data_IF_856436299563
#
_entry.id   IF_856436299563
#
_cell.length_a   1.000
_cell.length_b   1.000
_cell.length_c   1.000
_cell.angle_alpha   90.00
_cell.angle_beta   90.00
_cell.angle_gamma   90.00
#
_symmetry.space_group_name_H-M   'P 1'
#
loop_
_entity.id
_entity.type
_entity.pdbx_description
1 polymer ?
#
# COMPACT_ATOMS: atom_id res chain seq x y z
N UNK A 1 20.98 1.83 11.30
CA UNK A 1 20.85 0.96 10.53
C UNK A 1 20.49 -0.67 11.00
N UNK A 2 19.38 -1.26 11.11
CA UNK A 2 19.61 -2.62 11.52
C UNK A 2 18.67 -3.25 10.01
N UNK A 3 19.61 -4.59 9.70
CA UNK A 3 19.12 -5.19 8.90
C UNK A 3 19.02 -6.90 9.10
N UNK A 4 18.15 -7.51 8.81
CA UNK A 4 17.80 -8.82 8.43
C UNK A 4 17.58 -9.90 6.86
N UNK A 5 18.49 -10.81 7.28
CA UNK A 5 18.85 -11.62 5.53
C UNK A 5 18.14 -12.97 6.11
N UNK A 6 17.74 -13.29 5.49
CA UNK A 6 17.45 -14.89 5.34
C UNK A 6 18.10 -15.48 4.70
N UNK A 7 18.38 -16.91 5.50
CA UNK A 7 19.16 -17.80 4.71
C UNK A 7 18.79 -18.46 4.25
N UNK A 8 17.56 -18.54 4.47
CA UNK A 8 16.85 -19.45 3.19
C UNK A 8 15.61 -19.13 2.00
N UNK A 9 14.96 -19.61 1.79
CA UNK A 9 13.70 -18.94 0.53
C UNK A 9 12.59 -19.43 1.70
N UNK A 10 11.62 -18.07 2.45
CA UNK A 10 10.89 -18.94 3.12
C UNK A 10 9.34 -18.75 2.59
N UNK A 11 9.26 -18.81 1.54
CA UNK A 11 8.11 -18.36 0.46
C UNK A 11 7.28 -17.09 0.35
N UNK A 12 6.26 -17.62 -0.17
CA UNK A 12 5.82 -16.00 -0.38
C UNK A 12 4.44 -15.50 0.72
N UNK A 13 3.68 -16.38 1.41
CA UNK A 13 3.28 -16.51 2.42
C UNK A 13 4.43 -16.07 4.00
N UNK A 14 5.32 -17.13 4.55
CA UNK A 14 6.24 -16.67 5.46
C UNK A 14 7.15 -15.71 5.23
N UNK A 15 7.59 -15.39 4.31
CA UNK A 15 9.22 -14.72 3.65
C UNK A 15 8.70 -12.96 4.52
N UNK A 16 7.67 -12.47 3.61
CA UNK A 16 7.28 -11.34 3.67
C UNK A 16 6.58 -10.74 5.53
N UNK A 17 5.37 -11.56 5.55
CA UNK A 17 4.96 -11.39 7.08
C UNK A 17 6.00 -11.74 8.12
N UNK A 18 7.26 -12.66 7.82
CA UNK A 18 7.77 -12.60 9.44
C UNK A 18 8.93 -11.47 9.33
N UNK A 19 9.65 -11.21 7.78
CA UNK A 19 9.93 -9.82 7.67
C UNK A 19 9.13 -8.12 8.31
N UNK A 20 7.95 -7.83 7.97
CA UNK A 20 6.98 -6.80 8.50
C UNK A 20 7.11 -7.55 9.81
N UNK A 21 7.03 -8.79 10.45
CA UNK A 21 6.31 -8.24 12.08
C UNK A 21 7.79 -8.12 12.40
N UNK A 22 9.01 -8.93 11.85
CA UNK A 22 10.25 -8.27 12.84
C UNK A 22 10.67 -6.61 12.56
N UNK A 23 10.23 -6.34 11.44
CA UNK A 23 10.39 -4.83 11.06
C UNK A 23 9.81 -4.28 12.37
N UNK A 24 8.64 -4.31 12.58
CA UNK A 24 7.84 -3.72 13.44
C UNK A 24 8.13 -4.57 15.15
N UNK A 25 8.51 -5.10 14.86
CA UNK A 25 9.80 -5.36 16.58
C UNK A 25 10.72 -4.32 17.01
N UNK A 26 10.98 -3.36 16.16
CA UNK A 26 12.21 -2.39 15.89
C UNK A 26 11.40 -1.04 15.92
N UNK A 27 10.48 -0.63 15.40
CA UNK A 27 9.93 0.28 15.13
C UNK A 27 8.25 0.99 15.25
N UNK A 28 7.48 1.63 15.63
CA UNK A 28 6.12 2.07 15.90
C UNK A 28 5.57 2.21 14.76
N UNK A 29 5.70 2.46 13.15
CA UNK A 29 5.55 2.66 12.41
C UNK A 29 6.45 2.90 11.31
N UNK A 30 6.07 2.50 10.25
CA UNK A 30 7.12 2.82 8.62
C UNK A 30 6.70 2.33 7.41
N UNK A 31 7.25 2.01 6.43
CA UNK A 31 7.20 2.08 5.27
C UNK A 31 8.07 0.37 4.50
N UNK A 32 6.90 -0.21 3.92
CA UNK A 32 6.94 -1.56 3.67
C UNK A 32 6.95 -0.89 1.56
N UNK A 33 7.96 -2.04 0.96
CA UNK A 33 8.66 -2.01 -0.64
C UNK A 33 8.88 -3.56 -0.49
N UNK A 34 8.01 -4.29 -1.89
CA UNK A 34 8.69 -5.28 -2.00
C UNK A 34 9.50 -4.67 -3.62
N UNK A 35 9.95 -5.97 -3.72
CA UNK A 35 11.34 -5.95 -4.94
C UNK A 35 11.02 -5.04 -6.34
N UNK A 36 9.98 -5.35 -6.66
CA UNK A 36 8.82 -4.84 -7.77
C UNK A 36 8.38 -3.29 -7.79
N UNK A 37 8.31 -3.00 -6.54
CA UNK A 37 7.74 -1.79 -6.07
C UNK A 37 8.46 -0.36 -6.43
N UNK A 38 8.18 0.28 -7.57
CA UNK A 38 9.21 1.22 -7.69
C UNK A 38 8.28 3.12 -7.05
N UNK A 39 8.74 3.11 -6.03
CA UNK A 39 8.15 4.61 -5.51
C UNK A 39 8.43 5.84 -6.26
N UNK A 40 7.69 6.54 -6.49
CA UNK A 40 8.16 8.02 -6.74
C UNK A 40 8.71 9.13 -6.01
N UNK A 41 9.08 9.94 -5.88
CA UNK A 41 10.17 10.43 -4.92
C UNK A 41 9.10 11.26 -4.12
N UNK A 42 7.81 11.77 -4.54
CA UNK A 42 6.87 12.18 -3.29
C UNK A 42 6.07 10.70 -2.08
N UNK A 43 6.27 10.07 -3.09
CA UNK A 43 5.94 9.24 -1.97
C UNK A 43 6.45 8.91 -0.60
N UNK A 44 7.76 8.84 -0.45
CA UNK A 44 8.09 9.17 0.82
C UNK A 44 7.58 10.02 1.73
N UNK A 45 7.58 11.68 1.62
CA UNK A 45 6.86 12.18 2.08
C UNK A 45 5.47 12.39 2.29
N UNK A 46 4.95 11.76 1.31
CA UNK A 46 3.30 11.14 1.67
C UNK A 46 3.03 10.50 2.79
N UNK A 47 4.09 9.15 2.65
CA UNK A 47 3.67 7.91 3.84
C UNK A 47 3.98 8.67 4.93
N UNK A 48 5.42 9.48 5.25
CA UNK A 48 5.81 9.79 6.45
C UNK A 48 4.64 10.75 6.71
N UNK A 49 4.13 11.67 6.42
CA UNK A 49 3.40 12.81 6.74
C UNK A 49 2.36 12.34 7.34
N UNK A 50 1.53 11.09 6.48
CA UNK A 50 0.34 10.35 6.80
C UNK A 50 0.61 9.84 8.11
N UNK A 51 1.90 9.02 8.41
CA UNK A 51 2.07 8.17 9.30
C UNK A 51 2.07 8.77 10.35
N UNK A 52 2.39 10.05 10.61
CA UNK A 52 2.55 11.12 11.49
C UNK A 52 1.01 11.26 11.96
N UNK A 53 0.59 11.65 10.78
CA UNK A 53 -1.19 12.36 11.20
C UNK A 53 -2.23 11.22 11.65
N UNK A 54 -1.72 10.33 11.53
CA UNK A 54 -2.60 8.98 11.85
C UNK A 54 -2.00 7.94 12.98
N UNK A 55 -1.38 8.36 13.71
CA UNK A 55 -0.03 7.85 14.43
C UNK A 55 -1.46 7.11 15.49
N UNK A 56 -2.54 8.07 16.15
CA UNK A 56 -3.56 7.85 16.97
C UNK A 56 -4.58 7.75 16.84
N UNK A 57 -5.09 7.25 15.29
CA UNK A 57 -6.27 7.31 14.24
C UNK A 57 -6.54 5.66 14.50
N UNK A 58 -6.95 4.79 15.21
CA UNK A 58 -6.26 3.40 15.19
C UNK A 58 -8.01 2.70 13.57
N UNK A 59 -8.56 4.07 13.71
CA UNK A 59 -9.75 3.54 12.15
C UNK A 59 -8.77 3.46 11.17
N UNK A 60 -7.68 4.09 10.61
CA UNK A 60 -6.52 4.08 10.02
C UNK A 60 -5.70 2.89 9.93
N UNK A 61 -5.31 1.76 8.92
CA UNK A 61 -4.96 0.75 9.11
C UNK A 61 -3.57 1.26 8.14
N UNK A 62 -3.84 1.22 7.17
CA UNK A 62 -2.99 1.11 5.91
C UNK A 62 -2.84 2.64 5.04
N UNK A 63 -1.69 2.94 4.66
CA UNK A 63 -1.70 3.98 3.68
C UNK A 63 -1.04 3.35 2.46
N UNK A 64 -1.98 3.35 1.51
CA UNK A 64 -1.12 2.83 0.03
C UNK A 64 -0.44 3.77 -0.34
N UNK A 65 0.23 3.28 -1.78
CA UNK A 65 1.33 3.94 -2.59
C UNK A 65 0.37 4.26 -3.81
N UNK A 66 0.02 2.93 -3.82
CA UNK A 66 -0.97 3.05 -5.59
C UNK A 66 -2.51 3.27 -5.54
N UNK A 67 -2.75 3.40 -6.86
CA UNK A 67 -4.18 3.96 -6.77
C UNK A 67 -4.33 3.71 -8.09
N UNK A 68 -5.60 2.59 -8.28
CA UNK A 68 -6.11 1.88 -9.82
C UNK A 68 -6.67 2.83 -10.76
N UNK A 69 -6.53 4.51 -10.46
CA UNK A 69 -7.29 5.58 -10.98
C UNK A 69 -6.85 6.46 -11.72
N UNK A 70 -6.78 6.49 -12.79
CA UNK A 70 -5.98 7.43 -13.87
C UNK A 70 -6.57 9.09 -13.48
N UNK A 71 -7.99 9.51 -12.91
CA UNK A 71 -8.65 10.57 -12.67
C UNK A 71 -8.64 10.08 -11.18
N UNK A 72 -8.05 12.13 -10.27
CA UNK A 72 -8.44 12.68 -9.36
C UNK A 72 -9.76 12.38 -8.55
N UNK A 73 -9.92 12.05 -7.25
CA UNK A 73 -10.66 12.45 -6.45
C UNK A 73 -11.31 13.67 -6.57
N UNK A 74 -12.50 13.64 -6.33
CA UNK A 74 -13.56 14.77 -7.08
C UNK A 74 -13.33 16.10 -6.30
N UNK A 75 -12.59 16.01 -5.33
CA UNK A 75 -12.73 16.93 -3.85
C UNK A 75 -11.28 17.68 -3.89
N UNK A 76 -10.55 17.73 -5.25
CA UNK A 76 -9.16 18.09 -5.22
C UNK A 76 -8.09 17.98 -3.75
N UNK A 77 -8.28 17.05 -3.08
CA UNK A 77 -7.75 16.28 -2.15
C UNK A 77 -6.19 15.23 -2.49
N UNK A 78 -5.47 15.04 -2.01
CA UNK A 78 -4.25 14.40 -2.63
C UNK A 78 -4.32 12.90 -1.90
N UNK A 79 -5.19 12.24 -1.38
CA UNK A 79 -5.48 11.69 -0.99
C UNK A 79 -6.98 11.22 -0.26
N UNK A 80 -7.75 10.23 -0.55
CA UNK A 80 -8.83 9.85 0.00
C UNK A 80 -8.68 8.32 1.04
N UNK A 81 -9.96 8.49 1.88
CA UNK A 81 -10.23 6.91 2.33
C UNK A 81 -10.97 5.92 1.42
N UNK A 82 -10.34 4.36 1.43
CA UNK A 82 -10.49 3.48 1.11
C UNK A 82 -11.01 2.22 1.95
N UNK A 83 -12.14 1.24 1.79
CA UNK A 83 -11.89 -0.13 2.47
C UNK A 83 -11.04 -1.11 1.69
N UNK A 84 -10.51 -0.81 0.36
CA UNK A 84 -9.53 -1.66 -0.54
C UNK A 84 -8.16 -1.79 0.10
N UNK A 85 -7.30 -2.31 0.90
CA UNK A 85 -5.98 -2.21 0.83
C UNK A 85 -5.16 -2.48 -0.78
N UNK A 86 -4.82 -1.84 -1.23
CA UNK A 86 -3.93 -1.84 -1.98
C UNK A 86 -2.41 -1.83 -1.75
N UNK A 87 -1.45 -2.26 -1.94
CA UNK A 87 -0.17 -3.39 -1.40
C UNK A 87 1.06 -2.53 -1.99
N UNK A 88 1.04 -1.97 -3.56
CA UNK A 88 2.18 -1.74 -3.84
C UNK A 88 3.11 -0.40 -3.37
N UNK A 89 3.89 -0.91 -2.77
CA UNK A 89 4.47 0.56 -1.53
C UNK A 89 3.63 0.73 -0.38
N UNK A 90 3.60 0.56 0.51
CA UNK A 90 2.81 1.09 1.43
C UNK A 90 3.44 1.40 2.71
N UNK A 91 2.52 1.42 3.59
CA UNK A 91 2.68 2.34 5.08
C UNK A 91 1.70 1.63 6.33
N UNK A 92 2.21 1.46 7.28
CA UNK A 92 1.03 1.16 8.46
C UNK A 92 1.98 1.33 9.77
N UNK A 93 1.29 1.39 10.68
CA UNK A 93 1.80 0.77 12.29
C UNK A 93 1.88 -0.25 12.51
N UNK A 94 2.26 -0.37 13.58
CA UNK A 94 2.91 -1.83 14.79
C UNK A 94 1.68 -2.16 15.23
N UNK A 95 0.61 -0.99 15.78
CA UNK A 95 -0.49 -1.20 16.15
C UNK A 95 -1.61 -1.51 15.19
N UNK A 96 -1.00 -1.63 14.00
CA UNK A 96 -2.25 -2.07 13.22
C UNK A 96 -1.96 -3.35 12.51
N UNK A 97 0.20 -3.51 12.51
CA UNK A 97 0.67 -4.98 12.28
C UNK A 97 0.35 -6.09 13.06
N UNK A 98 -0.25 -5.40 14.39
CA UNK A 98 -0.36 -6.64 15.69
C UNK A 98 -1.65 -7.26 15.67
N UNK A 99 -2.73 -7.08 14.28
CA UNK A 99 -3.88 -7.58 14.36
C UNK A 99 -3.61 -9.29 12.81
N UNK A 100 -2.13 -8.92 12.50
CA UNK A 100 -1.80 -9.76 11.36
C UNK A 100 -2.01 -11.00 12.30
N UNK A 101 -2.84 -11.90 11.58
CA UNK A 101 -2.80 -13.49 11.41
C UNK A 101 -2.69 -14.57 10.27
N UNK A 102 -1.62 -14.67 10.28
CA UNK A 102 -1.46 -15.52 9.45
C UNK A 102 -1.99 -16.92 8.82
N UNK A 103 -2.67 -17.31 9.81
CA UNK A 103 -3.46 -18.56 10.02
C UNK A 103 -5.05 -18.06 9.80
N UNK A 104 -4.97 -17.11 10.14
CA UNK A 104 -6.44 -16.37 9.88
C UNK A 104 -7.56 -17.11 11.27
N UNK A 105 -6.90 -17.94 12.18
CA UNK A 105 -7.85 -18.66 13.33
C UNK A 105 -8.47 -17.61 14.01
N UNK A 106 -7.77 -16.68 14.12
CA UNK A 106 -8.46 -14.99 15.14
C UNK A 106 -9.99 -14.62 14.50
N UNK A 107 -9.74 -14.98 13.29
CA UNK A 107 -10.97 -14.12 12.28
C UNK A 107 -11.96 -15.51 12.22
N UNK A 108 -12.01 -16.48 12.90
CA UNK A 108 -12.50 -17.55 11.97
C UNK A 108 -14.43 -17.51 11.90
N UNK A 109 -14.73 -16.95 13.49
CA UNK A 109 -15.81 -16.50 13.76
C UNK A 109 -16.69 -15.66 13.06
N UNK A 110 -15.48 -14.77 12.14
CA UNK A 110 -16.31 -13.35 11.60
C UNK A 110 -16.49 -13.29 10.29
N UNK A 111 -15.40 -14.42 9.38
CA UNK A 111 -15.34 -14.58 8.10
C UNK A 111 -16.75 -14.55 7.50
N UNK A 112 -17.58 -15.13 7.66
CA UNK A 112 -18.97 -14.70 7.03
C UNK A 112 -19.58 -13.12 7.22
N UNK A 113 -18.96 -12.83 7.96
CA UNK A 113 -19.33 -11.12 8.54
C UNK A 113 -18.38 -10.54 7.21
N UNK A 114 -17.11 -10.50 7.57
CA UNK A 114 -16.39 -10.17 7.11
C UNK A 114 -16.93 -9.87 5.28
N UNK A 115 -16.98 -11.29 5.04
CA UNK A 115 -17.69 -11.49 3.44
C UNK A 115 -18.96 -10.62 3.11
N UNK A 116 -19.35 -11.10 4.16
CA UNK A 116 -21.10 -9.93 4.11
C UNK A 116 -20.93 -8.46 3.50
N UNK A 117 -19.86 -7.92 4.72
CA UNK A 117 -19.83 -6.54 4.64
C UNK A 117 -18.70 -5.98 3.48
N UNK A 118 -17.99 -6.91 2.51
CA UNK A 118 -16.93 -6.90 1.47
C UNK A 118 -18.12 -6.33 0.58
N UNK A 119 -17.81 -5.15 -0.20
CA UNK A 119 -17.95 -4.49 -1.30
C UNK A 119 -18.86 -4.22 -1.27
N UNK A 120 -19.64 -3.19 -2.27
CA UNK A 120 -21.03 -3.13 -2.79
C UNK A 120 -21.57 -3.89 -3.73
N UNK A 121 -20.83 -4.31 -4.93
CA UNK A 121 -21.28 -5.34 -5.77
C UNK A 121 -20.89 -7.01 -5.12
N UNK A 122 -22.26 -7.52 -5.13
CA UNK A 122 -22.33 -9.32 -5.15
C UNK A 122 -21.21 -10.00 -6.03
N UNK A 123 -20.45 -9.86 -7.28
CA UNK A 123 -19.61 -9.99 -8.44
C UNK A 123 -18.46 -9.59 -7.58
N UNK A 124 -17.92 -8.48 -6.99
CA UNK A 124 -16.96 -8.33 -6.64
C UNK A 124 -16.31 -9.16 -5.35
N UNK A 125 -17.31 -9.22 -4.42
CA UNK A 125 -17.66 -9.92 -3.12
C UNK A 125 -16.84 -11.28 -3.73
N UNK A 126 -18.10 -11.94 -4.21
CA UNK A 126 -17.76 -12.80 -5.31
C UNK A 126 -16.26 -13.29 -5.28
N UNK A 127 -15.49 -12.63 -6.23
CA UNK A 127 -14.68 -12.67 -6.78
C UNK A 127 -13.57 -12.17 -5.46
N UNK A 128 -13.46 -11.74 -4.73
CA UNK A 128 -12.71 -11.49 -4.24
C UNK A 128 -12.29 -12.71 -2.99
N UNK A 129 -13.31 -13.03 -2.69
CA UNK A 129 -13.70 -14.00 -1.84
C UNK A 129 -13.11 -15.53 -2.38
N UNK A 130 -13.17 -15.67 -3.65
CA UNK A 130 -11.90 -17.03 -3.89
C UNK A 130 -10.58 -17.21 -3.30
N UNK A 131 -9.94 -15.28 -3.15
CA UNK A 131 -9.05 -15.32 -2.64
C UNK A 131 -8.67 -16.12 -1.27
N UNK A 132 -9.79 -16.09 -0.72
CA UNK A 132 -9.77 -16.43 0.98
C UNK A 132 -10.04 -18.49 0.84
N UNK A 133 -10.80 -18.90 -0.31
CA UNK A 133 -10.98 -20.16 -0.03
C UNK A 133 -9.75 -20.89 -1.37
N UNK A 134 -9.10 -20.14 -2.16
CA UNK A 134 -7.49 -20.78 -2.41
C UNK A 134 -6.70 -20.23 -0.61
N UNK A 135 -6.84 -20.10 -0.34
CA UNK A 135 -5.82 -19.85 1.36
C UNK A 135 -6.43 -20.83 1.67
N UNK A 136 -7.30 -21.81 1.88
CA UNK A 136 -7.44 -22.65 2.48
C UNK A 136 -7.51 -24.11 1.11
N UNK A 137 -7.02 -23.79 0.23
CA UNK A 137 -6.47 -25.05 -0.87
C UNK A 137 -4.91 -24.49 -0.93
N UNK A 138 -3.93 -23.66 0.03
CA UNK A 138 -2.82 -24.00 0.03
C UNK A 138 -1.89 -22.81 -0.63
N UNK A 139 -2.75 -21.71 -1.10
CA UNK A 139 -2.07 -20.74 -1.96
C UNK A 139 -1.25 -20.15 -0.63
N UNK A 140 0.37 -19.64 -1.11
CA UNK A 140 1.27 -19.51 -0.61
C UNK A 140 1.21 -17.70 -1.10
N UNK A 141 0.29 -17.20 -0.25
CA UNK A 141 0.52 -15.61 0.02
C UNK A 141 0.05 -15.04 1.46
N UNK A 142 0.42 -13.84 1.76
CA UNK A 142 0.37 -12.94 2.85
C UNK A 142 -0.66 -11.90 2.91
N UNK A 143 -1.03 -11.05 2.00
CA UNK A 143 -1.58 -10.40 1.56
C UNK A 143 -3.09 -10.36 1.62
N UNK A 144 -3.83 -11.03 1.54
CA UNK A 144 -4.91 -11.83 1.58
C UNK A 144 -5.58 -11.80 3.13
N UNK A 145 -4.72 -12.41 3.56
CA UNK A 145 -4.59 -12.70 5.47
C UNK A 145 -4.49 -10.92 5.88
N UNK A 146 -3.73 -10.00 5.52
CA UNK A 146 -3.38 -8.85 5.83
C UNK A 146 -4.83 -7.97 5.56
N UNK A 147 -5.62 -8.08 4.56
CA UNK A 147 -6.58 -7.55 4.24
C UNK A 147 -8.01 -7.67 5.17
N UNK A 148 -7.55 -8.78 5.40
CA UNK A 148 -8.62 -9.87 6.54
C UNK A 148 -8.88 -9.20 7.80
N UNK A 149 -7.57 -9.12 7.96
CA UNK A 149 -7.12 -8.31 9.50
C UNK A 149 -7.86 -6.98 9.22
N UNK A 150 -6.87 -6.05 8.23
CA UNK A 150 -8.05 -4.74 8.36
C UNK A 150 -9.55 -4.69 8.03
N UNK A 151 -9.98 -5.42 7.42
CA UNK A 151 -11.23 -5.58 7.33
C UNK A 151 -12.53 -6.11 8.85
N UNK A 152 -11.82 -7.06 9.71
CA UNK A 152 -11.78 -7.46 10.65
C UNK A 152 -11.85 -6.20 11.76
N UNK A 153 -10.87 -5.51 11.61
CA UNK A 153 -11.20 -4.38 12.47
C UNK A 153 -11.62 -3.35 12.04
N UNK A 154 -12.41 -3.49 10.81
CA UNK A 154 -13.33 -2.06 10.24
C UNK A 154 -12.24 -0.54 9.55
N UNK A 155 -10.98 -1.14 9.46
CA UNK A 155 -9.79 0.01 9.52
C UNK A 155 -10.06 0.32 7.97
N UNK A 156 -9.95 1.78 7.79
CA UNK A 156 -9.70 2.24 6.28
C UNK A 156 -8.23 2.33 6.37
N UNK A 157 -7.72 2.14 4.30
CA UNK A 157 -6.55 2.43 4.02
C UNK A 157 -6.96 4.14 3.35
N UNK A 158 -5.58 4.32 3.86
CA UNK A 158 -5.49 5.66 2.71
C UNK A 158 -5.00 5.69 1.85
N UNK A 159 -5.49 5.70 0.48
CA UNK A 159 -5.27 6.04 -0.92
C UNK A 159 -5.23 7.45 -1.93
N UNK A 160 -3.63 7.25 -2.27
CA UNK A 160 -3.39 8.35 -2.97
C UNK A 160 -4.25 8.66 -4.07
N UNK A 161 -4.71 10.31 -4.69
CA UNK A 161 -5.29 10.74 -5.25
C UNK A 161 -4.38 10.63 -6.92
N UNK A 162 -3.51 9.97 -7.05
CA UNK A 162 -2.82 9.40 -8.01
C UNK A 162 -1.83 7.85 -7.57
N UNK A 163 -1.61 7.36 -8.62
CA UNK A 163 -0.34 5.88 -8.47
C UNK A 163 0.83 6.59 -8.04
N UNK A 164 1.05 6.25 -7.18
CA UNK A 164 2.75 6.71 -6.77
C UNK A 164 4.05 5.60 -6.72
N UNK A 165 3.53 4.38 -7.12
CA UNK A 165 4.26 3.38 -7.39
C UNK A 165 3.98 2.33 -8.45
N UNK A 166 5.09 2.75 -9.09
CA UNK A 166 4.91 1.42 -10.26
C UNK A 166 5.48 -0.28 -10.15
N UNK A 167 4.32 -0.89 -10.28
CA UNK A 167 4.75 -2.22 -9.80
C UNK A 167 5.26 -3.09 -11.20
N UNK A 168 6.61 -3.09 -11.09
CA UNK A 168 7.59 -3.77 -12.54
C UNK A 168 7.04 -5.62 -12.54
N UNK A 169 6.35 -6.21 -11.71
CA UNK A 169 6.61 -7.61 -11.61
C UNK A 169 5.16 -7.80 -12.80
N UNK A 170 4.43 -6.95 -13.98
CA UNK A 170 3.47 -6.79 -14.71
C UNK A 170 4.08 -6.39 -15.82
N UNK A 171 4.74 -6.74 -16.60
CA UNK A 171 5.31 -5.86 -17.81
C UNK A 171 5.02 -6.72 -18.83
N UNK A 172 5.31 -6.36 -20.46
CA UNK A 172 4.72 -6.83 -21.72
C UNK A 172 5.31 -8.28 -21.67
N UNK A 173 6.50 -8.44 -20.87
CA UNK A 173 7.89 -9.76 -20.91
C UNK A 173 6.78 -10.80 -19.89
N UNK A 174 5.90 -10.50 -19.00
CA UNK A 174 5.42 -11.14 -18.17
C UNK A 174 4.59 -12.46 -18.79
N UNK A 175 5.23 -13.85 -18.51
CA UNK A 175 5.15 -15.33 -18.80
C UNK A 175 3.17 -15.42 -18.88
N UNK A 176 2.26 -14.69 -18.44
CA UNK A 176 0.80 -14.59 -17.95
C UNK A 176 0.24 -13.34 -18.50
N UNK A 177 0.51 -12.63 -19.38
CA UNK A 177 -0.02 -11.14 -19.37
C UNK A 177 -0.44 -11.21 -21.06
N UNK A 178 -0.94 -11.48 -21.58
CA UNK A 178 -1.58 -11.40 -22.80
C UNK A 178 -2.91 -10.63 -22.71
N UNK A 179 -2.76 -9.46 -23.58
CA UNK A 179 -3.46 -8.15 -23.63
C UNK A 179 -3.88 -7.29 -22.87
N UNK A 180 -4.18 -6.14 -23.42
CA UNK A 180 -3.92 -4.54 -22.92
C UNK A 180 -3.49 -4.28 -21.97
N UNK A 181 -2.45 -3.49 -21.97
CA UNK A 181 -2.03 -3.38 -21.09
C UNK A 181 -2.22 -1.85 -20.06
N UNK A 182 -3.11 -1.89 -18.91
CA UNK A 182 -3.80 -1.00 -18.09
C UNK A 182 -2.51 -0.29 -17.40
N UNK A 183 -1.56 0.69 -18.14
CA UNK A 183 -0.72 0.71 -17.67
C UNK A 183 -0.30 1.10 -16.69
N UNK A 184 -1.60 2.26 -16.44
CA UNK A 184 -1.46 2.63 -14.62
C UNK A 184 -1.47 2.36 -13.76
N UNK A 185 -2.35 0.95 -14.05
CA UNK A 185 -2.15 0.35 -12.42
C UNK A 185 -1.13 -0.29 -11.70
N UNK A 186 -0.01 -0.61 -12.84
CA UNK A 186 1.28 -0.99 -13.12
C UNK A 186 2.44 0.26 -12.80
N UNK A 187 2.21 1.16 -13.34
CA UNK A 187 2.90 2.61 -13.24
C UNK A 187 2.25 3.35 -12.84
N UNK A 188 3.22 4.35 -12.35
CA UNK A 188 3.15 5.41 -11.28
C UNK A 188 2.62 6.50 -12.72
N UNK A 189 1.21 7.22 -11.83
CA UNK A 189 0.59 8.19 -12.89
C UNK A 189 0.70 9.77 -12.49
N UNK A 190 1.69 9.85 -11.57
CA UNK A 190 2.33 11.30 -10.97
C UNK A 190 2.85 11.22 -10.25
N UNK A 191 3.38 12.16 -9.50
CA UNK A 191 3.66 12.81 -8.22
C UNK A 191 2.50 13.77 -7.10
N UNK A 192 2.85 14.05 -6.21
CA UNK A 192 1.85 14.33 -5.08
C UNK A 192 2.73 16.41 -5.28
N UNK A 193 2.13 17.47 -4.91
CA UNK A 193 2.25 18.37 -4.33
C UNK A 193 2.48 18.53 -3.14
N UNK A 194 3.54 19.00 -2.57
CA UNK A 194 3.63 19.99 -0.95
C UNK A 194 2.91 21.40 -0.97
N UNK A 195 2.20 21.45 0.33
CA UNK A 195 1.79 21.01 2.03
C UNK A 195 0.79 19.98 0.94
N UNK A 196 0.12 18.78 1.44
CA UNK A 196 -0.86 17.76 0.91
C UNK A 196 -2.44 18.77 1.70
N UNK A 197 -3.10 18.25 0.37
CA UNK A 197 -4.73 18.68 0.56
C UNK A 197 -4.97 17.59 1.39
N UNK A 198 -4.88 17.82 2.55
CA UNK A 198 -6.12 16.79 3.12
C UNK A 198 -7.44 17.10 3.19
N UNK A 199 -8.11 16.05 3.42
CA UNK A 199 -9.50 15.83 3.51
C UNK A 199 -9.98 16.34 4.91
N UNK A 200 -10.85 17.03 5.02
CA UNK A 200 -11.73 17.53 6.36
C UNK A 200 -11.48 16.84 7.54
N UNK A 201 -10.81 17.26 8.51
CA UNK A 201 -10.85 16.17 9.75
C UNK A 201 -12.50 15.88 10.34
N UNK A 202 -12.72 14.67 10.31
CA UNK A 202 -14.24 14.68 11.03
C UNK A 202 -14.15 13.84 11.88
N UNK A 203 -15.14 13.68 12.86
CA UNK A 203 -14.98 12.97 14.14
C UNK A 203 -14.96 11.48 13.80
N UNK A 204 -15.52 11.17 12.46
CA UNK A 204 -15.78 9.74 11.60
C UNK A 204 -15.17 9.88 10.13
N UNK A 205 -13.97 9.20 10.24
CA UNK A 205 -13.51 9.10 8.98
C UNK A 205 -14.52 7.61 7.92
N UNK A 206 -14.76 8.31 6.84
CA UNK A 206 -15.44 7.42 5.43
C UNK A 206 -14.87 7.26 4.92
N UNK A 207 -15.01 5.79 4.18
CA UNK A 207 -14.70 5.72 2.92
C UNK A 207 -15.12 6.75 1.97
N UNK A 208 -14.58 6.62 0.70
CA UNK A 208 -15.03 7.19 -0.76
C UNK A 208 -15.91 5.86 -1.33
N UNK A 209 -17.45 5.68 -0.76
CA UNK A 209 -17.95 4.89 -1.29
C UNK A 209 -17.91 4.60 -3.41
N UNK A 210 -17.98 6.19 -3.73
CA UNK A 210 -17.87 5.76 -4.88
C UNK A 210 -16.49 5.58 -5.86
N UNK A 211 -15.70 5.66 -5.22
CA UNK A 211 -14.18 5.25 -5.64
C UNK A 211 -14.38 3.89 -5.27
N UNK A 212 -14.60 3.34 -4.61
CA UNK A 212 -14.36 2.18 -4.06
C UNK A 212 -15.21 1.02 -4.75
N UNK A 213 -16.60 1.72 -5.19
CA UNK A 213 -17.79 0.88 -6.17
C UNK A 213 -17.24 0.96 -7.56
N UNK A 214 -16.27 2.35 -7.87
CA UNK A 214 -15.76 2.38 -9.28
C UNK A 214 -14.60 1.11 -9.10
N UNK A 215 -13.73 1.27 -8.02
CA UNK A 215 -12.96 0.05 -8.01
C UNK A 215 -13.57 -1.36 -8.41
N UNK A 216 -14.69 -1.87 -7.71
CA UNK A 216 -15.43 -3.01 -7.52
C UNK A 216 -15.63 -2.98 -8.88
N UNK A 217 -16.51 -2.13 -9.77
CA UNK A 217 -17.11 -2.41 -10.99
C UNK A 217 -16.12 -2.93 -12.21
N UNK A 218 -14.77 -2.45 -12.00
CA UNK A 218 -13.64 -3.24 -12.79
C UNK A 218 -13.66 -4.65 -13.13
N UNK A 219 -13.46 -5.03 -11.43
CA UNK A 219 -12.88 -6.22 -11.08
C UNK A 219 -14.52 -7.16 -11.37
N UNK A 220 -15.54 -7.10 -11.90
CA UNK A 220 -17.09 -7.56 -11.87
C UNK A 220 -16.71 -7.96 -13.68
N UNK A 221 -16.44 -6.65 -13.94
CA UNK A 221 -15.83 -6.82 -15.89
C UNK A 221 -15.16 -7.82 -15.94
N UNK A 222 -13.94 -7.81 -15.49
CA UNK A 222 -12.85 -8.76 -15.95
C UNK A 222 -12.97 -10.30 -14.89
N UNK A 223 -14.20 -10.39 -14.54
CA UNK A 223 -14.50 -11.42 -13.93
C UNK A 223 -15.56 -12.60 -14.93
N UNK A 224 -16.14 -11.62 -15.80
CA UNK A 224 -17.28 -12.03 -17.15
C UNK A 224 -16.25 -12.24 -17.94
N UNK A 225 -14.92 -11.92 -17.76
CA UNK A 225 -13.74 -12.45 -19.02
C UNK A 225 -12.87 -13.46 -18.35
N UNK A 226 -13.38 -14.31 -17.14
CA UNK A 226 -12.54 -15.39 -16.18
C UNK A 226 -11.23 -14.89 -15.41
N UNK A 227 -11.42 -13.71 -15.31
CA UNK A 227 -10.08 -13.62 -14.73
C UNK A 227 -10.20 -13.89 -13.09
N UNK A 228 -8.56 -13.95 -12.11
CA UNK A 228 -8.70 -14.37 -10.81
C UNK A 228 -7.64 -13.22 -10.47
N UNK A 229 -7.74 -12.00 -10.09
CA UNK A 229 -6.77 -11.44 -9.58
C UNK A 229 -5.99 -11.47 -8.48
N UNK A 230 -4.87 -12.13 -8.36
CA UNK A 230 -3.40 -11.97 -7.47
C UNK A 230 -2.67 -13.78 -8.06
N UNK A 231 -3.23 -14.50 -8.69
CA UNK A 231 -2.49 -15.68 -9.11
C UNK A 231 -1.40 -15.44 -9.86
N UNK A 232 -0.31 -14.38 -9.92
CA UNK A 232 0.35 -14.66 -11.20
C UNK A 232 2.00 -13.99 -9.96
N UNK A 233 2.04 -15.67 -9.35
CA UNK A 233 3.47 -15.67 -9.12
C UNK A 233 3.17 -17.41 -8.67
N UNK A 234 3.68 -17.58 -9.79
CA UNK A 234 4.14 -19.21 -10.29
C UNK A 234 5.65 -18.91 -11.47
N UNK A 235 6.47 -19.66 -10.47
CA UNK A 235 7.86 -19.36 -11.16
C UNK A 235 8.77 -18.19 -10.95
N UNK A 236 10.01 -19.17 -9.75
CA UNK A 236 11.31 -18.91 -9.95
C UNK A 236 12.09 -17.00 -9.90
N UNK A 237 12.35 -17.24 -9.05
CA UNK A 237 13.89 -16.45 -8.53
C UNK A 237 14.16 -16.03 -7.59
N UNK A 238 15.32 -16.43 -6.65
CA UNK A 238 14.95 -15.83 -4.93
C UNK A 238 15.21 -14.45 -4.69
N UNK A 239 14.27 -14.30 -4.09
CA UNK A 239 14.09 -13.57 -3.31
C UNK A 239 15.09 -12.68 -2.61
N UNK A 240 15.81 -11.67 -2.65
CA UNK A 240 16.91 -11.01 -1.81
C UNK A 240 16.23 -9.67 -1.04
N UNK A 241 14.95 -9.69 -0.25
CA UNK A 241 14.80 -8.49 -0.04
C UNK A 241 15.96 -7.14 0.50
N UNK A 242 16.38 -6.48 0.13
CA UNK A 242 17.22 -5.22 0.24
C UNK A 242 15.85 -4.29 1.19
N UNK A 243 16.10 -4.08 2.18
CA UNK A 243 15.04 -3.37 3.27
C UNK A 243 15.95 -2.40 3.92
N UNK A 244 15.35 -0.78 2.77
CA UNK A 244 16.05 0.25 3.44
C UNK A 244 15.18 0.82 4.44
N UNK A 245 16.09 1.37 5.77
CA UNK A 245 14.81 2.16 6.75
C UNK A 245 15.71 3.37 6.92
N UNK A 246 14.30 3.99 6.41
CA UNK A 246 14.60 5.23 7.70
C UNK A 246 13.67 5.54 8.47
N UNK A 247 14.57 5.31 9.71
CA UNK A 247 13.65 6.13 10.88
C UNK A 247 14.29 7.79 10.82
N UNK A 248 12.59 8.33 10.56
CA UNK A 248 12.41 9.44 10.98
C UNK A 248 12.64 9.61 12.74
N UNK A 249 14.17 9.89 12.87
CA UNK A 249 14.75 10.54 14.02
C UNK A 249 14.99 12.03 13.61
N UNK A 250 14.07 12.65 14.11
CA UNK A 250 13.66 14.57 14.46
C UNK A 250 14.88 15.15 14.49
N UNK A 251 16.04 15.63 13.41
CA UNK A 251 16.41 16.89 13.41
C UNK A 251 16.22 18.18 12.50
N UNK A 252 15.19 18.67 13.00
CA UNK A 252 15.10 19.91 12.51
C UNK A 252 15.57 20.92 13.47
N UNK A 253 16.66 21.18 13.41
CA UNK A 253 17.14 22.28 13.67
C UNK A 253 18.26 22.76 12.92
N UNK A 254 18.20 24.14 12.22
CA UNK A 254 19.66 24.75 12.17
C UNK A 254 19.79 24.84 10.25
N UNK A 255 18.24 25.71 10.01
CA UNK A 255 18.27 26.55 8.91
C UNK A 255 17.76 27.80 9.02
N UNK A 256 18.54 28.60 9.96
CA UNK A 256 18.47 29.69 10.31
C UNK A 256 20.07 30.90 9.83
N UNK A 257 20.17 31.29 8.41
CA UNK A 257 20.94 32.36 8.26
C UNK A 257 22.05 32.29 8.08
N UNK A 258 22.45 32.58 6.80
CA UNK A 258 23.38 33.63 6.00
C UNK A 258 23.09 34.17 5.04
N UNK A 259 22.63 35.19 4.59
CA UNK A 259 22.71 36.27 3.48
C UNK A 259 24.25 36.11 3.75
N UNK A 260 24.89 35.75 2.46
CA UNK A 260 26.22 37.00 1.89
C UNK A 260 25.91 37.20 0.40
N UNK A 261 26.50 38.51 0.30
CA UNK A 261 26.69 39.08 -0.41
C UNK A 261 28.02 38.37 -1.69
N UNK A 262 27.88 38.58 -3.21
CA UNK A 262 29.19 38.22 -3.38
C UNK A 262 29.71 39.27 -3.55
N UNK A 263 31.24 39.31 -3.63
CA UNK A 263 32.39 40.01 -3.53
C UNK A 263 32.40 40.76 -5.69
N UNK A 264 32.55 41.90 -5.58
CA UNK A 264 32.82 42.70 -6.77
C UNK A 264 34.50 42.16 -6.51
N UNK A 265 34.94 41.99 -7.78
CA UNK A 265 36.34 42.14 -8.61
C UNK A 265 36.24 43.19 -8.82
N UNK A 266 36.97 44.59 -9.04
CA UNK A 266 37.57 45.30 -9.87
C UNK A 266 38.56 44.98 -10.44
N UNK A 267 39.36 45.06 -11.44
CA UNK A 267 40.14 44.96 -12.22
C UNK A 267 41.14 46.19 -12.42
N UNK A 268 42.19 46.51 -12.53
CA UNK A 268 42.66 48.19 -12.41
C UNK A 268 43.04 48.47 -13.94
N UNK A 269 42.19 49.73 -14.29
CA UNK A 269 43.76 50.68 -14.87
C UNK A 269 43.26 52.28 -13.97
#
# INVERSE_FOLDING_TARGET
MRTRFSEVNQGCKHGPANAITWFFEQVDAGIILEDDCHPVVSFFPYASELLDRYAHHPEIGMISGNNHYRFQTFDKHSYYYSRLPLIYGWATWRRAWANFDITLDSYRDQLENIRSGLGHHVAFRNHWWKHVEHLEAGLDTWDVQWAIALFAHKQLCVKPAVNLVSNRGFNEDSTHTSFEYDSYRYESTGTLEFPLAHPPMRSTYVADEQADMREERRYTSLWRRGWTWFGARIGARGMRLAHWVHGLESRLRGWSKNSHHPPERGYPL
#
